data_IF_037449265877
#
_entry.id   IF_037449265877
#
_cell.length_a   1.000
_cell.length_b   1.000
_cell.length_c   1.000
_cell.angle_alpha   90.00
_cell.angle_beta   90.00
_cell.angle_gamma   90.00
#
_symmetry.space_group_name_H-M   'P 1'
#
loop_
_entity.id
_entity.type
_entity.pdbx_description
1 polymer ?
#
# COMPACT_ATOMS: atom_id res chain seq x y z
N UNK A 1 23.38 -22.10 -11.54
CA UNK A 1 22.61 -22.09 -10.07
C UNK A 1 22.29 -23.97 -10.20
N UNK A 2 21.53 -23.77 -8.81
CA UNK A 2 21.60 -25.43 -8.27
C UNK A 2 19.67 -25.21 -8.58
N UNK A 3 19.23 -26.81 -8.80
CA UNK A 3 17.86 -27.13 -8.69
C UNK A 3 16.93 -26.38 -8.16
N UNK A 4 17.21 -26.42 -6.43
CA UNK A 4 16.46 -26.03 -5.90
C UNK A 4 16.18 -24.31 -5.96
N UNK A 5 17.10 -23.58 -6.20
CA UNK A 5 17.21 -22.12 -6.73
C UNK A 5 16.78 -22.44 -8.17
N UNK A 6 16.35 -23.06 -8.98
CA UNK A 6 15.75 -23.39 -10.03
C UNK A 6 14.73 -23.11 -9.85
N UNK A 7 13.84 -24.17 -9.22
CA UNK A 7 12.89 -24.09 -8.76
C UNK A 7 11.88 -23.13 -7.94
N UNK A 8 12.42 -22.45 -7.19
CA UNK A 8 11.71 -21.28 -6.99
C UNK A 8 11.82 -20.04 -7.62
N UNK A 9 12.42 -20.47 -8.56
CA UNK A 9 12.69 -18.75 -9.28
C UNK A 9 11.36 -19.51 -10.92
N UNK A 10 11.33 -20.49 -10.87
CA UNK A 10 10.42 -20.73 -12.27
C UNK A 10 9.06 -20.01 -12.30
N UNK A 11 8.46 -20.16 -10.99
CA UNK A 11 6.76 -19.17 -11.28
C UNK A 11 7.29 -17.48 -11.55
N UNK A 12 7.94 -16.97 -11.16
CA UNK A 12 8.66 -15.48 -11.31
C UNK A 12 8.90 -15.06 -13.14
N UNK A 13 9.65 -16.21 -13.54
CA UNK A 13 10.14 -16.59 -14.85
C UNK A 13 8.55 -16.62 -16.03
N UNK A 14 8.00 -17.17 -15.56
CA UNK A 14 6.70 -17.81 -16.02
C UNK A 14 5.88 -16.36 -15.87
N UNK A 15 5.94 -15.77 -14.89
CA UNK A 15 4.80 -14.62 -15.36
C UNK A 15 5.51 -13.65 -15.61
N UNK A 16 7.27 -13.74 -16.02
CA UNK A 16 8.05 -12.23 -16.56
C UNK A 16 8.15 -11.30 -16.07
N UNK A 17 8.70 -11.56 -14.68
CA UNK A 17 9.08 -10.67 -13.45
C UNK A 17 10.32 -10.82 -13.03
N UNK A 18 10.93 -12.03 -13.57
CA UNK A 18 12.25 -11.64 -13.24
C UNK A 18 13.43 -10.49 -14.35
N UNK A 19 14.22 -10.69 -13.18
CA UNK A 19 15.86 -9.53 -14.34
C UNK A 19 15.83 -10.40 -14.96
N UNK A 20 17.33 -9.80 -16.08
CA UNK A 20 17.76 -9.99 -17.49
C UNK A 20 18.68 -11.46 -16.91
N UNK A 21 19.15 -10.80 -15.55
CA UNK A 21 20.18 -12.16 -15.25
C UNK A 21 19.79 -13.43 -14.82
N UNK A 22 18.89 -13.37 -13.72
CA UNK A 22 18.36 -14.10 -13.34
C UNK A 22 17.52 -14.72 -14.50
N UNK A 23 16.78 -14.38 -15.13
CA UNK A 23 16.40 -14.73 -16.65
C UNK A 23 17.52 -15.71 -17.10
N UNK A 24 18.45 -15.27 -17.68
CA UNK A 24 19.56 -15.74 -18.27
C UNK A 24 19.89 -16.89 -17.58
N UNK A 25 20.26 -16.85 -16.24
CA UNK A 25 20.60 -18.09 -15.14
C UNK A 25 19.78 -19.15 -15.45
N UNK A 26 18.58 -18.77 -14.92
CA UNK A 26 17.51 -20.14 -15.10
C UNK A 26 17.66 -20.75 -16.37
N UNK A 27 17.28 -19.73 -17.50
CA UNK A 27 17.58 -20.46 -19.16
C UNK A 27 18.70 -21.41 -19.55
N UNK A 28 19.93 -21.42 -18.87
CA UNK A 28 21.12 -22.26 -18.64
C UNK A 28 21.09 -22.96 -18.24
N UNK A 29 20.35 -23.25 -17.25
CA UNK A 29 20.56 -24.27 -16.18
C UNK A 29 19.00 -25.10 -16.81
N UNK A 30 18.50 -24.94 -17.34
CA UNK A 30 17.44 -25.46 -17.57
C UNK A 30 17.87 -26.41 -19.44
N UNK A 31 18.47 -25.24 -19.55
CA UNK A 31 19.41 -26.07 -21.27
C UNK A 31 20.08 -27.56 -20.18
N UNK A 32 20.05 -27.39 -19.27
CA UNK A 32 21.61 -28.63 -18.91
C UNK A 32 20.94 -29.17 -18.27
N UNK A 33 19.73 -29.49 -17.54
CA UNK A 33 18.85 -30.09 -16.74
C UNK A 33 17.45 -30.38 -17.07
N UNK A 34 17.33 -31.65 -17.34
CA UNK A 34 15.90 -32.37 -17.63
C UNK A 34 15.27 -32.23 -16.43
N UNK A 35 15.21 -32.44 -15.15
CA UNK A 35 13.95 -31.86 -14.19
C UNK A 35 13.68 -31.17 -14.15
N UNK A 36 14.23 -29.81 -13.79
CA UNK A 36 13.44 -28.25 -14.35
C UNK A 36 13.56 -28.24 -15.92
N UNK A 37 13.67 -28.42 -16.98
CA UNK A 37 13.18 -28.83 -17.99
C UNK A 37 11.84 -29.15 -18.05
N UNK A 38 11.56 -30.11 -17.83
CA UNK A 38 10.01 -31.09 -17.62
C UNK A 38 9.33 -30.58 -16.59
N UNK A 39 9.63 -29.65 -15.59
CA UNK A 39 9.02 -28.53 -14.94
C UNK A 39 8.49 -26.89 -15.55
N UNK A 40 9.38 -26.95 -16.37
CA UNK A 40 9.19 -25.53 -17.16
C UNK A 40 7.90 -25.78 -18.02
N UNK A 41 8.40 -26.85 -18.79
CA UNK A 41 7.53 -27.16 -19.58
C UNK A 41 5.84 -27.08 -19.36
N UNK A 42 5.41 -28.37 -18.03
CA UNK A 42 4.50 -28.38 -17.26
C UNK A 42 3.91 -26.80 -16.84
N UNK A 43 4.89 -26.21 -16.43
CA UNK A 43 4.24 -24.43 -15.78
C UNK A 43 3.40 -23.93 -17.35
N UNK A 44 4.49 -23.99 -17.98
CA UNK A 44 4.49 -23.44 -20.04
C UNK A 44 2.36 -23.97 -19.93
N UNK A 45 2.48 -25.28 -20.53
CA UNK A 45 1.51 -26.01 -20.51
C UNK A 45 0.32 -25.55 -19.69
N UNK A 46 0.16 -25.70 -18.52
CA UNK A 46 -0.78 -24.60 -17.91
C UNK A 46 -1.17 -23.40 -18.19
N UNK A 47 -0.11 -22.91 -17.94
CA UNK A 47 -0.54 -20.83 -18.13
C UNK A 47 -1.36 -20.87 -19.56
N UNK A 48 -0.78 -22.14 -20.67
CA UNK A 48 -1.83 -21.85 -22.02
C UNK A 48 -3.30 -23.05 -22.02
N UNK A 49 -3.35 -23.90 -20.98
CA UNK A 49 -4.39 -24.48 -20.79
C UNK A 49 -5.64 -23.19 -20.36
N UNK A 50 -4.99 -22.72 -19.19
CA UNK A 50 -5.55 -21.62 -18.36
C UNK A 50 -5.96 -20.68 -19.06
N UNK A 51 -5.22 -20.15 -20.12
CA UNK A 51 -5.36 -19.04 -21.21
C UNK A 51 -6.56 -19.33 -21.89
N UNK A 52 -6.63 -21.12 -22.65
CA UNK A 52 -7.12 -21.09 -23.58
C UNK A 52 -9.16 -21.55 -22.84
N UNK A 53 -8.62 -21.61 -21.55
CA UNK A 53 -10.52 -22.19 -20.79
C UNK A 53 -11.22 -20.88 -20.12
N UNK A 54 -10.19 -19.84 -19.92
CA UNK A 54 -10.49 -18.67 -19.47
C UNK A 54 -11.05 -17.59 -20.52
N UNK A 55 -12.31 -17.66 -20.56
CA UNK A 55 -13.33 -16.27 -21.44
C UNK A 55 -12.73 -15.72 -20.63
N UNK A 56 -11.79 -14.97 -21.78
CA UNK A 56 -11.31 -13.63 -21.74
C UNK A 56 -12.20 -12.46 -22.22
N UNK A 57 -12.86 -11.55 -21.06
CA UNK A 57 -13.63 -10.18 -21.50
C UNK A 57 -12.88 -9.57 -21.87
N UNK A 58 -13.37 -9.07 -22.81
CA UNK A 58 -13.19 -7.95 -24.06
C UNK A 58 -13.24 -6.91 -22.98
N UNK A 59 -12.24 -5.80 -22.72
CA UNK A 59 -12.18 -4.58 -21.90
C UNK A 59 -13.50 -3.79 -22.84
N UNK A 60 -14.15 -3.16 -22.09
CA UNK A 60 -15.10 -2.25 -22.71
C UNK A 60 -14.25 -0.99 -23.44
N UNK A 61 -14.50 -0.57 -24.65
CA UNK A 61 -13.79 0.80 -24.91
C UNK A 61 -13.65 2.07 -24.07
N UNK A 62 -14.35 2.16 -23.00
CA UNK A 62 -14.23 3.10 -22.20
C UNK A 62 -12.97 3.37 -21.24
N UNK A 63 -13.04 1.51 -20.71
CA UNK A 63 -11.84 1.30 -19.93
C UNK A 63 -10.28 1.44 -20.94
N UNK A 64 -10.36 1.20 -22.03
CA UNK A 64 -8.98 1.05 -22.82
C UNK A 64 -8.63 2.22 -23.22
N UNK A 65 -9.47 3.24 -23.68
CA UNK A 65 -9.86 4.66 -23.70
C UNK A 65 -9.31 5.60 -22.14
N UNK A 66 -9.45 5.46 -21.28
CA UNK A 66 -9.07 5.70 -19.94
C UNK A 66 -7.88 5.21 -19.51
N UNK A 67 -7.15 3.96 -19.64
CA UNK A 67 -6.08 3.39 -19.77
C UNK A 67 -5.13 3.91 -20.61
N UNK A 68 -5.41 4.02 -21.57
CA UNK A 68 -4.50 4.74 -22.75
C UNK A 68 -3.82 6.26 -22.38
N UNK A 69 -5.11 6.87 -22.12
CA UNK A 69 -4.62 8.39 -21.36
C UNK A 69 -4.20 8.55 -20.14
N UNK A 70 -4.50 7.76 -18.89
CA UNK A 70 -3.75 7.87 -17.80
C UNK A 70 -2.06 7.65 -18.74
N UNK A 71 -1.66 6.52 -19.59
CA UNK A 71 -0.52 6.49 -19.57
C UNK A 71 0.17 7.56 -20.38
N UNK A 72 -0.30 8.05 -21.24
CA UNK A 72 0.23 9.02 -21.67
C UNK A 72 0.42 10.57 -20.74
N UNK A 73 -0.28 10.02 -20.31
CA UNK A 73 -0.57 11.91 -18.85
C UNK A 73 1.33 10.82 -17.75
N UNK A 74 1.30 9.72 -17.74
CA UNK A 74 2.57 9.51 -17.17
C UNK A 74 3.64 9.37 -17.56
N UNK A 75 4.17 9.75 -18.92
CA UNK A 75 4.91 9.89 -19.94
C UNK A 75 5.39 11.28 -19.93
N UNK A 76 4.74 12.50 -19.60
CA UNK A 76 5.16 13.35 -19.59
C UNK A 76 5.26 13.95 -18.07
N UNK A 77 6.39 13.58 -17.87
CA UNK A 77 7.24 14.07 -17.07
C UNK A 77 7.22 15.41 -17.20
N UNK A 78 7.03 16.58 -16.41
CA UNK A 78 7.12 17.70 -16.71
C UNK A 78 8.61 18.44 -16.59
N UNK A 79 8.76 18.56 -17.44
CA UNK A 79 10.13 19.73 -17.97
C UNK A 79 9.91 20.62 -17.80
N UNK A 80 10.22 21.52 -16.59
CA UNK A 80 9.71 23.31 -16.50
C UNK A 80 9.46 23.58 -17.43
N UNK A 81 8.61 23.77 -18.06
CA UNK A 81 8.51 25.00 -18.92
C UNK A 81 7.62 26.59 -18.37
N UNK A 82 8.93 27.27 -18.02
CA UNK A 82 9.05 28.79 -17.94
C UNK A 82 8.19 29.23 -19.24
N UNK A 83 6.38 29.60 -18.98
CA UNK A 83 5.59 30.37 -20.17
C UNK A 83 5.68 31.46 -19.34
N UNK A 84 6.49 32.12 -19.92
CA UNK A 84 7.32 33.75 -19.86
C UNK A 84 6.00 34.37 -20.45
N UNK A 85 4.95 34.80 -19.67
CA UNK A 85 4.02 35.94 -20.49
C UNK A 85 4.83 37.53 -20.75
N UNK A 86 5.37 37.33 -22.23
CA UNK A 86 5.71 38.72 -22.21
C UNK A 86 4.72 39.65 -22.79
N UNK A 87 4.10 40.37 -22.01
CA UNK A 87 3.00 41.38 -22.33
C UNK A 87 4.41 42.85 -22.80
N UNK A 88 4.16 43.75 -23.60
CA UNK A 88 4.72 44.76 -24.22
C UNK A 88 3.96 45.90 -23.13
N UNK A 89 5.00 46.10 -22.32
CA UNK A 89 4.43 47.42 -21.21
C UNK A 89 4.94 48.77 -22.01
N UNK A 90 4.23 49.59 -22.54
CA UNK A 90 4.38 50.51 -23.03
C UNK A 90 4.92 51.91 -21.61
N UNK A 91 5.84 52.20 -21.90
CA UNK A 91 6.53 53.25 -20.66
C UNK A 91 5.89 54.84 -20.62
N UNK A 92 5.49 55.38 -20.06
CA UNK A 92 5.55 56.57 -19.82
C UNK A 92 6.10 57.40 -18.70
N UNK A 93 6.89 57.86 -19.03
CA UNK A 93 7.73 58.67 -17.95
C UNK A 93 7.46 59.64 -16.75
N UNK A 94 8.19 59.72 -15.51
CA UNK A 94 8.11 60.38 -14.89
C UNK A 94 7.18 60.99 -13.31
N UNK A 95 6.08 59.95 -13.13
CA UNK A 95 5.14 60.54 -12.27
C UNK A 95 5.34 59.58 -10.90
N UNK A 96 6.23 58.63 -10.90
CA UNK A 96 6.40 57.26 -10.04
C UNK A 96 6.56 56.68 -9.08
N UNK A 97 8.25 57.83 -8.93
CA UNK A 97 8.99 58.03 -7.67
C UNK A 97 8.16 57.91 -6.12
N UNK A 98 7.39 58.72 -6.02
CA UNK A 98 7.05 58.96 -4.67
C UNK A 98 5.80 57.87 -4.37
N UNK A 99 4.96 57.27 -4.90
CA UNK A 99 3.90 56.73 -5.15
C UNK A 99 4.44 55.06 -4.68
N UNK A 100 5.69 54.81 -5.14
CA UNK A 100 6.63 53.28 -5.02
C UNK A 100 7.02 53.17 -3.52
N UNK A 101 6.96 54.29 -2.76
CA UNK A 101 7.62 53.99 -1.32
C UNK A 101 6.28 53.74 -0.47
N UNK A 102 5.63 54.14 -1.22
CA UNK A 102 3.87 53.45 0.43
C UNK A 102 3.54 52.46 0.11
N UNK A 103 3.61 51.92 -2.02
CA UNK A 103 2.99 50.44 -2.03
C UNK A 103 4.45 49.72 -1.63
N UNK A 104 5.59 49.89 -1.53
CA UNK A 104 6.65 48.75 -1.00
C UNK A 104 6.05 48.69 0.99
N UNK A 105 5.44 49.12 1.25
CA UNK A 105 5.49 49.47 2.98
C UNK A 105 4.53 48.29 3.30
N UNK A 106 3.02 48.38 2.20
CA UNK A 106 1.87 47.46 2.86
C UNK A 106 2.45 45.78 2.18
N UNK A 107 3.38 45.63 1.39
CA UNK A 107 3.31 44.10 1.02
C UNK A 107 4.67 43.38 1.91
N UNK A 108 4.06 43.42 3.51
CA UNK A 108 4.77 42.32 4.14
C UNK A 108 3.78 41.06 3.66
N UNK A 109 4.16 39.95 2.70
CA UNK A 109 3.51 38.53 2.66
C UNK A 109 3.29 37.74 3.64
N UNK A 110 1.67 38.17 3.99
CA UNK A 110 1.46 37.14 5.67
C UNK A 110 2.23 35.96 5.24
N UNK A 111 3.13 35.50 6.17
CA UNK A 111 3.75 34.32 6.07
C UNK A 111 2.48 33.21 6.43
N UNK A 112 1.31 32.66 5.28
CA UNK A 112 0.39 32.37 5.61
C UNK A 112 0.89 30.67 6.44
N UNK A 113 0.23 30.50 7.29
CA UNK A 113 0.77 29.56 8.66
C UNK A 113 1.04 28.15 7.93
N UNK A 114 2.37 27.89 7.66
CA UNK A 114 2.46 26.58 7.21
C UNK A 114 1.71 25.50 7.80
N UNK A 115 0.63 25.21 7.22
CA UNK A 115 -0.35 24.51 7.98
C UNK A 115 1.10 23.20 8.03
N UNK A 116 0.93 22.14 9.36
CA UNK A 116 1.64 20.78 9.24
C UNK A 116 0.98 19.72 8.53
N UNK A 117 1.59 19.35 7.75
CA UNK A 117 1.40 18.14 6.58
C UNK A 117 0.34 17.28 7.56
N UNK A 118 -1.00 17.56 6.89
CA UNK A 118 -1.95 16.39 7.44
C UNK A 118 -1.50 15.08 7.60
N UNK A 119 -1.59 14.51 9.10
CA UNK A 119 -1.53 13.38 9.19
C UNK A 119 -1.61 12.23 8.60
N UNK A 120 -0.85 11.42 8.26
CA UNK A 120 -0.88 10.27 7.77
C UNK A 120 -1.76 9.52 7.99
N UNK A 121 -2.77 8.53 7.48
CA UNK A 121 -3.76 7.91 7.07
C UNK A 121 -2.86 6.65 7.00
N UNK A 122 -3.11 5.33 7.66
CA UNK A 122 -2.78 3.92 7.50
C UNK A 122 -3.82 2.80 7.97
N UNK A 123 -4.06 2.22 7.08
CA UNK A 123 -4.53 0.83 7.38
C UNK A 123 -3.56 -0.02 7.04
N UNK A 124 -3.59 -0.91 8.37
CA UNK A 124 -2.53 -2.27 8.22
C UNK A 124 -3.70 -3.26 8.39
N UNK A 125 -3.52 -4.65 7.64
CA UNK A 125 -4.63 -5.67 7.29
C UNK A 125 -3.54 -6.71 7.56
N UNK A 126 -4.08 -7.56 8.69
CA UNK A 126 -3.68 -8.91 9.29
C UNK A 126 -4.42 -9.86 9.35
N UNK A 127 -3.84 -10.58 8.01
CA UNK A 127 -5.22 -11.35 7.83
C UNK A 127 -4.70 -13.37 8.27
N UNK A 128 -3.29 -13.30 8.81
CA UNK A 128 -2.77 -14.16 9.59
C UNK A 128 -2.41 -13.73 10.94
N UNK A 129 -2.25 -14.18 11.80
CA UNK A 129 -1.91 -14.26 13.09
C UNK A 129 -0.30 -14.92 12.85
N UNK A 130 0.25 -14.96 12.51
CA UNK A 130 1.60 -16.17 12.72
C UNK A 130 2.52 -14.67 12.47
N UNK A 131 1.67 -13.46 11.35
CA UNK A 131 2.60 -12.41 11.35
C UNK A 131 2.26 -11.23 12.13
N UNK A 132 1.54 -11.06 13.19
CA UNK A 132 0.90 -10.41 13.83
C UNK A 132 2.27 -9.77 14.73
N UNK A 133 2.57 -10.50 15.25
CA UNK A 133 3.93 -9.94 16.36
C UNK A 133 4.86 -9.11 15.23
N UNK A 134 5.05 -9.44 13.97
CA UNK A 134 5.92 -8.98 13.52
C UNK A 134 5.21 -7.13 12.88
N UNK A 135 3.95 -7.53 12.24
CA UNK A 135 3.33 -6.58 12.31
C UNK A 135 2.95 -5.57 13.02
N UNK A 136 2.83 -5.83 14.50
CA UNK A 136 2.77 -4.66 15.83
C UNK A 136 4.30 -4.31 15.50
N UNK A 137 5.41 -4.86 15.44
CA UNK A 137 6.87 -3.74 15.81
C UNK A 137 7.14 -3.11 14.76
N UNK A 138 6.72 -3.52 13.53
CA UNK A 138 6.49 -2.94 12.23
C UNK A 138 5.20 -1.36 12.75
N UNK A 139 4.43 -1.55 13.27
CA UNK A 139 3.43 -0.50 13.33
C UNK A 139 4.24 0.23 14.54
N UNK A 140 4.73 0.23 15.70
CA UNK A 140 5.64 0.98 16.56
C UNK A 140 6.70 1.72 16.21
N UNK A 141 7.34 0.79 14.99
CA UNK A 141 8.67 1.76 14.42
C UNK A 141 7.58 2.88 13.17
N UNK A 142 6.93 2.50 12.71
CA UNK A 142 5.84 3.52 12.12
C UNK A 142 5.93 4.62 13.08
N UNK A 143 4.86 4.41 14.05
CA UNK A 143 5.03 5.58 14.70
C UNK A 143 5.50 6.00 15.67
N UNK A 144 6.98 5.95 15.75
CA UNK A 144 8.48 6.56 16.00
C UNK A 144 8.77 7.56 14.92
N UNK A 145 8.56 6.68 13.68
CA UNK A 145 8.96 8.11 12.85
C UNK A 145 7.99 9.13 12.25
N UNK A 146 6.88 8.37 12.66
CA UNK A 146 5.61 9.28 11.96
C UNK A 146 4.41 9.59 13.79
N UNK A 147 4.60 9.91 14.84
CA UNK A 147 4.04 9.92 15.89
C UNK A 147 2.79 10.56 16.21
N UNK A 148 2.29 11.58 14.38
CA UNK A 148 1.12 11.90 14.59
C UNK A 148 0.09 11.37 13.82
N UNK A 149 0.81 10.01 12.91
CA UNK A 149 -0.20 8.92 11.65
C UNK A 149 -1.46 7.96 13.08
N UNK A 150 -2.20 8.78 12.00
CA UNK A 150 -3.52 7.50 12.36
C UNK A 150 -3.63 6.33 11.89
N UNK A 151 -3.05 5.45 12.68
CA UNK A 151 -2.59 3.93 12.02
C UNK A 151 -4.72 3.52 12.55
N UNK A 152 -5.20 2.38 12.16
CA UNK A 152 -5.91 1.28 12.14
C UNK A 152 -5.99 0.36 11.72
N UNK A 153 -5.83 -0.57 12.36
CA UNK A 153 -5.65 -2.21 11.72
C UNK A 153 -6.78 -2.87 11.88
N UNK A 154 -6.68 -3.91 10.67
CA UNK A 154 -8.08 -4.55 10.22
C UNK A 154 -7.87 -5.99 10.47
N UNK A 155 -8.41 -6.80 10.94
CA UNK A 155 -7.62 -7.99 11.60
C UNK A 155 -8.78 -8.83 10.95
N UNK A 156 -8.72 -10.15 9.67
CA UNK A 156 -9.76 -11.17 9.61
C UNK A 156 -9.50 -12.38 9.35
N UNK A 157 -9.78 -12.95 8.80
CA UNK A 157 -9.50 -14.61 8.86
C UNK A 157 -8.61 -15.09 10.20
N UNK A 158 -7.57 -15.71 9.89
CA UNK A 158 -6.95 -16.52 11.06
C UNK A 158 -6.00 -14.95 12.01
N UNK A 159 -5.94 -14.38 11.29
CA UNK A 159 -5.60 -13.43 11.78
C UNK A 159 -6.11 -11.90 12.98
N UNK A 160 -7.44 -12.71 13.82
CA UNK A 160 -8.15 -12.47 14.51
C UNK A 160 -7.65 -12.61 15.62
N UNK A 161 -6.83 -13.67 15.90
CA UNK A 161 -6.91 -14.74 16.60
C UNK A 161 -5.54 -13.80 17.88
N UNK A 162 -4.79 -12.67 17.40
CA UNK A 162 -4.14 -12.31 18.28
C UNK A 162 -4.72 -11.37 19.11
N UNK A 163 -5.42 -10.96 18.95
CA UNK A 163 -6.41 -9.87 19.45
C UNK A 163 -7.83 -11.03 20.53
N UNK A 164 -7.72 -12.08 20.61
CA UNK A 164 -8.22 -13.05 21.42
C UNK A 164 -7.61 -12.85 23.44
N UNK A 165 -9.01 -13.22 24.13
CA UNK A 165 -8.10 -13.16 25.13
C UNK A 165 -6.82 -14.43 25.40
N UNK A 166 -5.79 -14.07 26.30
CA UNK A 166 -4.49 -14.77 26.35
C UNK A 166 -4.02 -15.07 25.09
N UNK A 167 -4.12 -14.85 24.05
CA UNK A 167 -3.30 -15.03 23.07
C UNK A 167 -1.86 -14.94 23.20
N UNK A 168 -1.04 -15.23 22.71
CA UNK A 168 0.28 -15.12 22.58
C UNK A 168 1.13 -15.53 21.49
N UNK A 169 2.44 -15.04 21.23
CA UNK A 169 3.05 -15.06 20.08
C UNK A 169 3.60 -16.49 20.22
N UNK A 170 4.65 -16.94 19.24
CA UNK A 170 5.33 -17.80 18.87
C UNK A 170 6.73 -17.94 19.85
N UNK A 171 7.27 -17.01 20.69
CA UNK A 171 7.92 -16.27 22.06
C UNK A 171 7.27 -16.64 23.22
N UNK A 172 5.85 -16.84 23.23
CA UNK A 172 5.02 -16.92 25.18
C UNK A 172 4.57 -15.79 24.98
N UNK A 173 4.93 -14.65 24.37
CA UNK A 173 4.69 -13.15 25.49
C UNK A 173 2.93 -13.03 24.67
N UNK A 174 2.53 -12.52 25.54
CA UNK A 174 0.97 -12.03 25.47
C UNK A 174 0.92 -10.76 24.92
N UNK A 175 0.01 -11.07 23.43
CA UNK A 175 -0.36 -9.83 22.52
C UNK A 175 -1.11 -8.80 23.05
N UNK A 176 -1.85 -8.93 24.11
CA UNK A 176 -2.51 -7.86 24.96
C UNK A 176 -1.72 -6.83 25.29
N UNK A 177 -0.58 -7.03 25.66
CA UNK A 177 0.66 -6.24 26.45
C UNK A 177 0.94 -5.19 24.98
N UNK A 178 1.54 -5.53 23.99
CA UNK A 178 1.91 -4.70 22.19
C UNK A 178 0.37 -3.96 22.11
N UNK A 179 -0.10 -5.22 22.10
CA UNK A 179 -1.54 -3.95 21.76
C UNK A 179 -2.22 -3.08 22.67
N UNK A 180 -1.99 -3.16 24.04
CA UNK A 180 -2.27 -1.97 24.64
C UNK A 180 -1.69 -1.00 25.08
N UNK A 181 -0.28 -1.05 25.17
CA UNK A 181 0.55 0.01 24.29
C UNK A 181 0.54 1.03 23.03
N UNK A 182 0.17 -0.39 22.10
CA UNK A 182 0.05 0.59 21.00
C UNK A 182 -1.80 1.48 20.46
N UNK A 183 -2.64 0.98 21.47
CA UNK A 183 -3.78 1.51 21.95
C UNK A 183 -3.51 2.73 22.57
N UNK A 184 -2.64 2.84 23.57
CA UNK A 184 -2.44 4.02 24.37
C UNK A 184 -1.94 5.01 23.36
N UNK A 185 -1.17 4.90 22.00
CA UNK A 185 -0.81 5.77 20.86
C UNK A 185 -1.31 5.93 19.95
N UNK A 186 -3.07 5.60 20.15
CA UNK A 186 -4.24 5.98 19.42
C UNK A 186 -4.10 5.03 18.14
N UNK A 187 -4.12 4.16 18.11
CA UNK A 187 -3.83 3.27 17.04
C UNK A 187 -5.22 2.34 17.41
N UNK A 188 -6.04 1.98 16.71
CA UNK A 188 -7.18 1.18 16.50
C UNK A 188 -7.31 -0.14 15.92
N UNK A 189 -7.99 -1.09 16.84
CA UNK A 189 -7.69 -2.14 16.32
C UNK A 189 -8.98 -2.71 15.96
N UNK A 190 -9.72 -3.41 15.08
CA UNK A 190 -11.15 -4.14 14.36
C UNK A 190 -10.61 -5.17 14.00
N UNK A 191 -11.55 -5.61 14.37
CA UNK A 191 -11.63 -7.28 14.14
C UNK A 191 -13.57 -7.29 13.22
N UNK A 192 -13.30 -8.37 12.15
CA UNK A 192 -14.25 -8.83 11.30
C UNK A 192 -15.33 -9.79 11.80
N UNK A 193 -16.45 -8.86 11.94
CA UNK A 193 -17.46 -9.79 12.48
C UNK A 193 -17.74 -10.98 11.86
N UNK A 194 -17.92 -11.24 10.28
CA UNK A 194 -17.91 -12.38 9.27
C UNK A 194 -16.55 -12.91 9.94
N UNK A 195 -15.87 -12.90 10.37
CA UNK A 195 -14.87 -13.76 10.56
C UNK A 195 -14.59 -14.59 11.97
N UNK A 196 -15.83 -13.70 12.85
CA UNK A 196 -15.78 -14.22 13.87
C UNK A 196 -17.08 -15.14 14.14
N UNK A 197 -18.03 -14.99 13.55
CA UNK A 197 -19.12 -15.61 13.06
C UNK A 197 -18.83 -16.86 12.29
N UNK A 198 -18.04 -17.00 10.90
CA UNK A 198 -18.18 -18.14 10.35
C UNK A 198 -16.60 -19.06 11.42
N UNK A 199 -16.00 -18.53 12.51
CA UNK A 199 -15.05 -19.39 13.13
C UNK A 199 -15.74 -19.96 14.21
N UNK A 200 -17.08 -19.36 14.38
CA UNK A 200 -17.50 -19.57 16.15
C UNK A 200 -16.80 -19.22 16.75
N UNK A 201 -16.60 -17.71 17.11
CA UNK A 201 -15.78 -17.12 18.14
C UNK A 201 -16.80 -16.35 18.38
N UNK A 202 -17.10 -16.48 20.23
CA UNK A 202 -18.06 -15.43 20.68
C UNK A 202 -16.99 -13.86 20.59
N UNK A 203 -17.73 -12.99 20.80
CA UNK A 203 -17.09 -11.45 20.69
C UNK A 203 -16.67 -11.20 22.07
N UNK A 204 -17.32 -11.88 22.69
CA UNK A 204 -16.42 -12.17 24.51
C UNK A 204 -15.31 -12.45 24.76
N UNK A 205 -14.68 -12.85 23.83
CA UNK A 205 -13.14 -13.55 23.95
C UNK A 205 -12.35 -12.26 23.20
N UNK A 206 -12.98 -11.10 23.15
CA UNK A 206 -12.25 -10.25 22.30
C UNK A 206 -11.10 -9.43 23.32
N UNK A 207 -10.37 -8.96 23.29
CA UNK A 207 -9.60 -8.10 24.69
C UNK A 207 -10.21 -6.88 23.95
N UNK A 208 -10.54 -5.97 25.71
CA UNK A 208 -11.38 -4.74 25.46
C UNK A 208 -10.47 -3.45 24.24
N UNK A 209 -9.87 -3.68 23.59
CA UNK A 209 -8.88 -2.96 22.56
C UNK A 209 -9.43 -3.12 21.32
N UNK A 210 -9.85 -4.14 21.30
CA UNK A 210 -10.72 -4.56 19.99
C UNK A 210 -11.82 -3.81 19.70
N UNK A 211 -12.15 -2.94 18.86
CA UNK A 211 -13.34 -2.86 17.94
C UNK A 211 -14.06 -3.97 17.23
N UNK A 212 -15.22 -4.40 17.24
CA UNK A 212 -15.84 -5.01 16.10
C UNK A 212 -16.53 -4.30 14.98
N UNK A 213 -16.26 -4.77 13.68
CA UNK A 213 -16.71 -4.07 12.65
C UNK A 213 -17.71 -5.16 11.75
N UNK A 214 -18.52 -5.09 11.18
CA UNK A 214 -19.62 -6.13 10.44
C UNK A 214 -18.30 -6.98 9.42
N UNK A 215 -17.75 -6.10 8.43
CA UNK A 215 -16.54 -7.26 7.60
C UNK A 215 -15.42 -6.09 7.76
N UNK A 216 -14.59 -6.63 7.63
CA UNK A 216 -13.15 -6.18 7.42
C UNK A 216 -13.06 -5.94 6.58
N UNK A 217 -12.90 -6.57 5.24
CA UNK A 217 -13.06 -6.18 3.77
C UNK A 217 -13.41 -5.33 3.38
N UNK A 218 -14.30 -4.75 3.80
CA UNK A 218 -15.27 -3.43 3.43
C UNK A 218 -15.13 -2.50 4.33
N UNK A 219 -14.57 -2.56 5.41
CA UNK A 219 -14.00 -1.59 6.37
C UNK A 219 -13.02 -0.60 5.84
N UNK A 220 -11.73 -1.88 5.47
CA UNK A 220 -10.72 -1.25 4.61
C UNK A 220 -10.62 -0.85 3.21
N UNK A 221 -11.51 -1.22 2.57
CA UNK A 221 -12.01 -0.56 1.18
C UNK A 221 -12.74 1.01 1.55
N UNK A 222 -13.42 1.18 2.76
CA UNK A 222 -14.48 1.99 3.41
C UNK A 222 -12.96 3.29 3.66
N UNK A 223 -12.43 2.91 4.52
CA UNK A 223 -10.99 3.90 4.87
C UNK A 223 -10.24 3.98 3.75
N UNK A 224 -9.71 3.17 3.29
CA UNK A 224 -9.07 3.84 2.12
C UNK A 224 -9.84 4.69 0.66
N UNK A 225 -11.12 4.39 0.47
CA UNK A 225 -12.02 5.21 -0.45
C UNK A 225 -12.63 6.22 0.15
N UNK A 226 -13.23 6.34 1.37
CA UNK A 226 -13.58 7.77 1.67
C UNK A 226 -12.94 8.57 2.79
N UNK A 227 -11.97 7.65 3.85
CA UNK A 227 -11.19 8.35 4.56
C UNK A 227 -9.18 8.63 4.09
N UNK A 228 -8.99 8.38 2.89
CA UNK A 228 -8.13 8.37 2.15
C UNK A 228 -6.77 7.64 2.83
N UNK A 229 -7.18 6.43 3.58
CA UNK A 229 -6.02 5.70 4.17
C UNK A 229 -5.43 4.89 3.25
N UNK A 230 -4.01 4.93 3.61
CA UNK A 230 -2.79 4.11 2.68
C UNK A 230 -2.76 2.29 3.32
N UNK A 231 -3.29 1.64 2.39
CA UNK A 231 -3.22 0.66 2.70
C UNK A 231 -1.57 -0.41 2.60
N UNK A 232 -1.26 -0.57 3.59
CA UNK A 232 -0.55 -1.57 3.93
C UNK A 232 -0.56 -3.00 4.64
N UNK A 233 0.20 -4.38 4.03
CA UNK A 233 -0.52 -5.54 4.80
C UNK A 233 1.17 -6.40 4.71
N UNK A 234 1.71 -6.28 6.12
CA UNK A 234 2.95 -6.93 6.57
C UNK A 234 2.97 -8.60 5.91
#
# INVERSE_FOLDING_TARGET
MNCRQAQSLLHAYLDGELDLVASLELEQHVAHCPACRSRQAAGIALKEAIARSAARRKAPARLVRTVCRQSENLGHGDSGGRRRWLLPVAVPTLGAVLALAVWLGVLRPGEAPVSAPAPEKVVYHINDSRNAATALRNLSNHLEQSPNARIVVVAHNDGVDFLLQGARDSEGKPFVAMVSELKARGVDFRVCGNTLTRRHIDPTRLIPQATLVPSGVAEIARLQIQEGFRYLKP
#
